data_IF_584606425425
#
_entry.id   IF_584606425425
#
_cell.length_a   1.000
_cell.length_b   1.000
_cell.length_c   1.000
_cell.angle_alpha   90.00
_cell.angle_beta   90.00
_cell.angle_gamma   90.00
#
_symmetry.space_group_name_H-M   'P 1'
#
loop_
_entity.id
_entity.type
_entity.pdbx_description
1 polymer ?
#
# COMPACT_ATOMS: atom_id res chain seq x y z
N UNK A 1 -3.74 -47.09 -23.48
CA UNK A 1 -3.53 -46.58 -21.89
C UNK A 1 -2.57 -45.06 -22.04
N UNK A 2 -1.65 -45.17 -22.82
CA UNK A 2 -0.86 -43.67 -23.21
C UNK A 2 -0.76 -43.11 -24.09
N UNK A 3 -2.10 -43.33 -25.66
CA UNK A 3 -2.40 -42.30 -26.11
C UNK A 3 -3.75 -41.41 -25.29
N UNK A 4 -4.50 -41.74 -24.42
CA UNK A 4 -5.42 -40.90 -23.24
C UNK A 4 -4.53 -40.30 -22.70
N UNK A 5 -3.57 -40.45 -22.25
CA UNK A 5 -2.52 -39.34 -21.13
C UNK A 5 -1.78 -38.65 -22.30
N UNK A 6 -1.33 -39.05 -23.44
CA UNK A 6 -0.77 -38.10 -24.61
C UNK A 6 -1.55 -36.81 -25.09
N UNK A 7 -2.97 -37.26 -25.15
CA UNK A 7 -4.18 -36.67 -25.48
C UNK A 7 -4.23 -35.36 -24.17
N UNK A 8 -4.43 -36.22 -22.99
CA UNK A 8 -4.35 -35.00 -21.88
C UNK A 8 -3.24 -33.99 -21.32
N UNK A 9 -1.87 -34.76 -21.56
CA UNK A 9 -0.94 -33.84 -21.81
C UNK A 9 -0.97 -32.85 -22.29
N UNK A 10 -1.13 -32.82 -23.98
CA UNK A 10 -1.62 -31.73 -24.96
C UNK A 10 -2.77 -30.67 -24.38
N UNK A 11 -3.47 -31.54 -24.17
CA UNK A 11 -4.79 -30.66 -23.68
C UNK A 11 -4.94 -29.51 -22.67
N UNK A 12 -4.19 -29.81 -21.54
CA UNK A 12 -3.43 -29.24 -20.27
C UNK A 12 -2.42 -28.22 -20.90
N UNK A 13 -1.43 -28.58 -21.42
CA UNK A 13 -0.59 -27.52 -22.21
C UNK A 13 -0.74 -26.42 -22.93
N UNK A 14 -2.40 -26.75 -23.22
CA UNK A 14 -2.86 -25.73 -24.02
C UNK A 14 -3.87 -24.42 -23.01
N UNK A 15 -4.22 -25.47 -22.16
CA UNK A 15 -4.91 -24.64 -21.16
C UNK A 15 -3.89 -23.65 -20.45
N UNK A 16 -2.84 -24.48 -19.96
CA UNK A 16 -1.91 -23.32 -19.52
C UNK A 16 -1.28 -22.53 -20.08
N UNK A 17 -1.08 -22.38 -21.43
CA UNK A 17 -0.69 -21.32 -22.17
C UNK A 17 -1.92 -20.20 -22.43
N UNK A 18 -3.09 -20.63 -22.42
CA UNK A 18 -4.01 -19.97 -22.56
C UNK A 18 -4.12 -18.96 -21.48
N UNK A 19 -3.92 -19.52 -20.12
CA UNK A 19 -4.54 -19.32 -18.63
C UNK A 19 -2.99 -18.30 -18.40
N UNK A 20 -2.06 -18.46 -18.35
CA UNK A 20 -0.65 -17.56 -18.69
C UNK A 20 -0.99 -16.48 -19.54
N UNK A 21 -1.43 -16.63 -21.01
CA UNK A 21 -0.82 -15.63 -21.60
C UNK A 21 -2.30 -14.12 -21.09
N UNK A 22 -3.63 -14.78 -20.36
CA UNK A 22 -4.93 -14.39 -20.00
C UNK A 22 -4.84 -13.43 -18.42
N UNK A 23 -3.79 -13.74 -17.82
CA UNK A 23 -3.30 -13.70 -16.21
C UNK A 23 -2.64 -12.11 -16.64
N UNK A 24 -3.42 -11.62 -15.96
CA UNK A 24 -2.53 -9.67 -16.16
C UNK A 24 -1.08 -9.97 -15.43
N UNK A 25 -0.07 -9.56 -15.80
CA UNK A 25 1.30 -9.21 -15.96
C UNK A 25 1.84 -8.55 -15.15
N UNK A 26 1.04 -8.63 -13.82
CA UNK A 26 1.31 -7.60 -13.19
C UNK A 26 1.38 -7.94 -11.66
N UNK A 27 1.12 -9.31 -11.32
CA UNK A 27 1.03 -9.27 -9.75
C UNK A 27 2.31 -10.87 -9.53
N UNK A 28 3.04 -10.57 -10.09
CA UNK A 28 4.47 -11.60 -10.01
C UNK A 28 5.52 -10.79 -8.65
N UNK A 29 4.75 -9.58 -8.53
CA UNK A 29 5.62 -8.63 -7.64
C UNK A 29 5.46 -7.46 -7.11
N UNK A 30 5.79 -6.72 -6.22
CA UNK A 30 4.71 -5.49 -5.46
C UNK A 30 4.71 -4.78 -6.48
N UNK A 31 3.21 -3.99 -6.52
CA UNK A 31 3.70 -3.07 -7.44
C UNK A 31 3.89 -1.76 -6.98
N UNK A 32 4.18 -1.72 -5.78
CA UNK A 32 4.51 -0.60 -4.92
C UNK A 32 5.60 -0.92 -4.02
N UNK A 33 6.38 -0.14 -3.48
CA UNK A 33 7.55 0.09 -2.87
C UNK A 33 7.01 0.47 -1.06
N UNK A 34 5.65 0.20 -0.91
CA UNK A 34 5.29 0.60 0.43
C UNK A 34 6.07 -0.71 1.62
N UNK A 35 6.92 -0.49 2.68
CA UNK A 35 6.35 -1.39 3.60
C UNK A 35 5.74 -0.90 4.94
N UNK A 36 5.48 -2.33 5.75
CA UNK A 36 5.31 -2.01 7.19
C UNK A 36 6.16 -0.78 8.03
N UNK A 37 5.49 0.53 9.20
CA UNK A 37 5.83 0.97 9.11
C UNK A 37 6.33 2.45 8.64
N UNK A 38 5.95 2.83 7.31
CA UNK A 38 5.48 3.51 6.43
C UNK A 38 4.80 4.28 6.61
N UNK A 39 4.97 5.72 6.83
CA UNK A 39 3.47 6.42 6.50
C UNK A 39 3.03 7.00 5.19
N UNK A 40 2.17 7.08 4.99
CA UNK A 40 1.14 7.16 3.31
C UNK A 40 -0.07 8.19 3.76
N UNK A 41 -0.13 9.29 2.84
CA UNK A 41 -1.37 9.53 2.36
C UNK A 41 -2.60 8.56 1.87
N UNK A 42 -3.70 8.70 2.31
CA UNK A 42 -4.68 8.03 1.51
C UNK A 42 -5.66 8.89 0.61
N UNK A 43 -6.23 8.62 -0.60
CA UNK A 43 -7.10 9.18 -0.97
C UNK A 43 -8.27 9.31 -0.71
N UNK A 44 -8.84 10.06 -0.21
CA UNK A 44 -10.45 10.01 0.28
C UNK A 44 -11.33 9.91 -1.30
N UNK A 45 -12.49 8.74 -0.96
CA UNK A 45 -13.67 8.76 -2.01
C UNK A 45 -14.37 9.68 -2.46
N UNK A 46 -14.57 10.80 -1.05
CA UNK A 46 -15.77 11.55 -1.55
C UNK A 46 -15.40 12.69 -2.32
N UNK A 47 -15.94 13.30 -3.13
CA UNK A 47 -15.68 14.40 -4.20
C UNK A 47 -16.07 14.98 -3.65
N UNK A 48 -14.95 16.18 -2.73
CA UNK A 48 -15.75 17.73 -2.14
C UNK A 48 -14.83 18.57 -2.74
N UNK A 49 -15.87 19.04 -3.39
CA UNK A 49 -14.93 20.49 -4.01
C UNK A 49 -14.41 21.15 -2.96
N UNK A 50 -12.78 21.88 -3.84
CA UNK A 50 -12.19 22.59 -3.31
C UNK A 50 -11.53 21.97 -1.70
N UNK A 51 -11.69 20.75 -1.08
CA UNK A 51 -10.76 20.12 0.12
C UNK A 51 -9.97 19.35 -0.65
N UNK A 52 -8.73 19.15 -0.10
CA UNK A 52 -7.78 18.29 -0.52
C UNK A 52 -8.00 17.06 -0.12
N UNK A 53 -8.09 16.05 -1.36
CA UNK A 53 -8.27 14.91 -1.37
C UNK A 53 -7.46 14.28 -0.37
N UNK A 54 -6.46 13.79 0.18
CA UNK A 54 -5.31 13.33 0.19
C UNK A 54 -5.22 13.22 2.18
N UNK A 55 -5.96 12.36 2.90
CA UNK A 55 -5.93 12.55 4.13
C UNK A 55 -4.46 11.48 4.98
N UNK A 56 -4.47 12.09 6.10
CA UNK A 56 -2.97 11.28 6.66
C UNK A 56 -1.93 12.18 6.60
N UNK A 57 -1.17 11.83 7.56
CA UNK A 57 -0.54 10.70 7.41
C UNK A 57 -0.25 9.92 8.08
N UNK A 58 -1.00 8.43 7.81
CA UNK A 58 -1.29 6.93 8.72
C UNK A 58 -0.26 6.17 8.37
N UNK A 59 -0.26 5.34 9.59
CA UNK A 59 0.95 4.67 9.48
C UNK A 59 0.51 2.74 8.77
N UNK A 60 1.36 2.22 8.08
CA UNK A 60 1.15 1.12 7.39
C UNK A 60 1.17 -0.26 8.54
N UNK A 61 0.77 -0.97 8.80
CA UNK A 61 1.02 -1.89 9.53
C UNK A 61 1.36 -3.39 8.44
N UNK A 62 0.21 -3.12 7.09
CA UNK A 62 0.76 -4.85 6.68
C UNK A 62 0.35 -4.18 4.73
N UNK A 63 1.02 -4.86 4.06
CA UNK A 63 1.03 -4.04 2.70
C UNK A 63 1.09 -5.69 1.75
N UNK A 64 0.53 -6.01 1.03
CA UNK A 64 0.06 -6.59 -0.09
C UNK A 64 1.22 -6.48 -1.86
N UNK A 65 1.06 -7.34 -2.64
CA UNK A 65 1.29 -6.65 -3.62
C UNK A 65 0.77 -5.61 -4.38
N UNK A 66 -0.44 -5.06 -4.31
CA UNK A 66 -1.63 -4.41 -4.71
C UNK A 66 -2.41 -3.36 -3.46
N UNK A 67 -2.21 -3.40 -2.19
CA UNK A 67 -2.52 -3.29 -1.71
C UNK A 67 -2.07 -2.77 0.22
N UNK A 68 -2.61 -1.89 0.69
CA UNK A 68 -1.99 -1.50 2.29
C UNK A 68 -2.55 -1.38 3.41
N UNK A 69 -2.46 -1.86 5.02
CA UNK A 69 -3.31 -1.47 5.40
C UNK A 69 -3.01 -0.86 6.29
N UNK A 70 -3.66 -0.10 6.94
CA UNK A 70 -3.37 0.92 7.92
C UNK A 70 -4.20 1.28 9.15
N UNK A 71 -3.79 1.42 10.25
CA UNK A 71 -4.55 1.43 11.93
C UNK A 71 -5.92 2.07 11.73
N UNK A 72 -6.17 3.57 10.63
CA UNK A 72 -7.08 4.23 10.78
C UNK A 72 -8.44 3.46 9.73
N UNK A 73 -8.15 2.59 8.75
CA UNK A 73 -9.18 1.90 7.99
C UNK A 73 -9.15 0.21 8.11
N UNK A 74 -10.54 0.36 7.95
CA UNK A 74 -10.42 -1.58 8.49
C UNK A 74 -10.03 -2.17 6.98
N UNK A 75 -10.43 -1.23 6.23
CA UNK A 75 -10.58 -2.19 4.90
C UNK A 75 -9.24 -1.94 3.88
N UNK A 76 -8.81 -2.45 3.16
CA UNK A 76 -7.76 -3.00 2.53
C UNK A 76 -7.31 -1.35 1.75
N UNK A 77 -6.54 -0.97 1.26
CA UNK A 77 -6.73 0.37 0.41
C UNK A 77 -5.57 0.11 -0.86
N UNK A 78 -6.47 0.31 -2.13
CA UNK A 78 -5.19 -0.16 -3.34
C UNK A 78 -4.38 0.72 -3.20
N UNK A 79 -2.89 0.40 -3.89
CA UNK A 79 -1.97 1.22 -4.18
C UNK A 79 -2.08 2.79 -4.89
N UNK A 80 -3.28 2.66 -6.18
CA UNK A 80 -3.22 3.80 -6.56
C UNK A 80 -4.23 4.61 -5.90
N UNK A 81 -4.83 4.39 -5.08
CA UNK A 81 -5.23 5.56 -3.83
C UNK A 81 -4.23 6.08 -2.77
N UNK A 82 -2.97 6.15 -2.88
CA UNK A 82 -2.36 5.61 -1.56
C UNK A 82 -0.58 6.28 -2.19
N UNK A 83 -0.06 7.01 -1.49
CA UNK A 83 1.34 7.94 -1.70
C UNK A 83 2.10 8.11 -0.20
N UNK A 84 3.15 7.82 -0.37
CA UNK A 84 4.29 8.07 0.65
C UNK A 84 4.33 9.42 1.22
N UNK A 85 3.99 9.03 2.49
CA UNK A 85 4.04 10.53 3.33
C UNK A 85 5.95 10.50 3.47
N UNK A 86 6.05 12.17 3.48
CA UNK A 86 7.76 12.38 3.51
C UNK A 86 7.35 11.82 5.68
N UNK A 87 8.76 11.68 5.87
CA UNK A 87 8.94 10.87 7.09
C UNK A 87 9.90 12.56 7.80
N UNK A 88 7.98 12.08 8.53
CA UNK A 88 7.88 13.63 9.41
C UNK A 88 7.55 13.23 11.10
N UNK A 89 8.92 12.19 11.37
CA UNK A 89 8.88 12.23 12.84
C UNK A 89 9.09 13.88 13.19
N UNK A 90 7.87 14.08 13.67
CA UNK A 90 7.67 15.67 14.55
C UNK A 90 8.94 15.93 15.69
N UNK A 91 9.78 16.98 14.91
CA UNK A 91 11.25 16.94 15.73
C UNK A 91 10.57 18.22 16.65
N UNK A 92 10.20 17.52 17.73
CA UNK A 92 9.84 18.08 19.02
C UNK A 92 10.52 18.47 19.71
N UNK A 93 10.84 19.89 19.80
CA UNK A 93 12.13 20.64 20.24
C UNK A 93 11.54 21.27 21.42
N UNK A 94 11.91 20.59 22.55
CA UNK A 94 11.77 21.19 24.07
C UNK A 94 13.26 22.14 24.72
N UNK A 95 12.82 23.70 24.57
CA UNK A 95 13.44 24.97 25.01
C UNK A 95 13.16 24.40 26.30
N UNK A 96 14.05 24.59 27.37
CA UNK A 96 13.93 25.28 28.77
C UNK A 96 14.07 26.58 28.76
N UNK A 97 12.89 27.46 29.13
CA UNK A 97 12.80 28.72 29.37
C UNK A 97 12.78 29.19 30.74
N UNK A 98 13.09 28.63 31.85
CA UNK A 98 13.50 28.65 33.31
C UNK A 98 13.46 27.67 34.18
N UNK A 99 13.83 27.63 35.21
CA UNK A 99 14.23 26.50 36.44
C UNK A 99 13.00 25.61 36.25
N UNK A 100 12.14 25.77 36.01
CA UNK A 100 10.84 25.02 35.92
C UNK A 100 9.92 25.00 35.16
N UNK A 101 10.41 25.49 33.75
CA UNK A 101 9.52 25.89 32.84
C UNK A 101 10.29 25.70 31.24
N UNK A 102 9.22 24.98 30.66
CA UNK A 102 9.73 23.78 29.49
C UNK A 102 8.73 24.25 28.65
N UNK A 103 9.18 24.64 27.29
CA UNK A 103 8.24 25.03 25.93
C UNK A 103 8.50 24.03 24.89
N UNK A 104 7.98 23.18 24.58
CA UNK A 104 7.12 21.94 23.68
C UNK A 104 7.22 22.87 22.34
N UNK A 105 7.80 22.79 21.01
CA UNK A 105 7.37 23.68 19.75
C UNK A 105 7.55 22.04 18.78
N UNK A 106 6.97 22.08 17.77
CA UNK A 106 6.80 21.24 16.48
C UNK A 106 7.17 22.05 15.52
N UNK A 107 8.61 21.56 14.95
CA UNK A 107 9.43 21.74 14.26
C UNK A 107 8.64 21.77 12.00
#
# INVERSE_FOLDING_TARGET
>A
MTSYMVALGKQLNKIEKHVFGTRGRGLDGPVHNIQPGDYVYVKSLAEKTLEPQWEGPFQVLLTTFTAVKTKEYSAWIHHTRVKKAPYHKPEWKSTSTGPLKLRIRRQ
#
